data_IF_881997452005
#
_entry.id   IF_881997452005
#
_cell.length_a   1.000
_cell.length_b   1.000
_cell.length_c   1.000
_cell.angle_alpha   90.00
_cell.angle_beta   90.00
_cell.angle_gamma   90.00
#
_symmetry.space_group_name_H-M   'P 1'
#
loop_
_entity.id
_entity.type
_entity.pdbx_description
1 polymer ?
#
# COMPACT_ATOMS: atom_id res chain seq x y z
N UNK A 1 -4.07 70.39 -2.92
CA UNK A 1 -3.28 69.54 -4.12
C UNK A 1 -2.52 68.77 -3.47
N UNK A 2 -3.15 67.69 -2.88
CA UNK A 2 -2.76 66.24 -3.93
C UNK A 2 -1.36 66.07 -3.34
N UNK A 3 -0.90 64.47 -2.86
CA UNK A 3 -1.43 63.24 -2.30
C UNK A 3 -0.45 62.49 -1.50
N UNK A 4 -1.02 61.46 -0.77
CA UNK A 4 -0.05 60.35 -0.04
C UNK A 4 0.70 60.69 0.85
N UNK A 5 1.55 60.19 1.90
CA UNK A 5 0.70 59.60 2.91
C UNK A 5 0.70 58.07 2.78
N UNK A 6 1.61 56.95 2.70
CA UNK A 6 1.89 55.97 2.88
C UNK A 6 3.23 55.55 2.77
N UNK A 7 4.63 55.21 3.93
CA UNK A 7 3.46 54.63 4.79
C UNK A 7 2.87 53.35 4.59
N UNK A 8 3.82 52.59 3.89
CA UNK A 8 3.41 51.14 3.49
C UNK A 8 4.93 50.28 4.15
N UNK A 9 5.12 50.09 4.77
CA UNK A 9 6.28 48.67 5.04
C UNK A 9 5.23 47.50 4.28
N UNK A 10 6.06 47.41 3.78
CA UNK A 10 6.22 45.88 2.51
C UNK A 10 5.99 44.95 3.70
N UNK A 11 4.61 44.23 4.55
CA UNK A 11 4.72 43.18 4.61
C UNK A 11 5.67 41.73 3.62
N UNK A 12 6.12 41.29 4.43
CA UNK A 12 7.09 40.36 4.20
C UNK A 12 5.86 39.08 4.09
N UNK A 13 5.31 38.72 2.67
CA UNK A 13 4.47 37.95 2.89
C UNK A 13 4.51 36.29 2.96
N UNK A 14 4.83 35.47 3.87
CA UNK A 14 5.19 34.32 4.31
C UNK A 14 4.20 33.54 3.45
N UNK A 15 4.79 33.03 2.50
CA UNK A 15 4.20 32.34 1.47
C UNK A 15 4.56 30.46 2.25
N UNK A 16 3.50 30.39 3.10
CA UNK A 16 3.82 28.97 3.67
C UNK A 16 2.93 28.77 2.89
N UNK A 17 3.95 26.92 2.26
CA UNK A 17 3.64 26.12 0.93
C UNK A 17 3.01 25.35 2.02
N UNK A 18 1.66 24.98 1.78
CA UNK A 18 0.44 24.46 2.31
C UNK A 18 0.76 23.02 1.24
N UNK A 19 2.18 22.08 1.84
CA UNK A 19 2.14 20.80 1.80
C UNK A 19 0.47 20.27 1.93
N UNK A 20 0.47 19.62 -0.03
CA UNK A 20 -1.04 18.71 0.32
C UNK A 20 -1.24 17.77 1.31
N UNK A 21 -1.85 18.15 2.70
CA UNK A 21 -2.30 16.47 2.74
C UNK A 21 -3.43 15.54 2.11
N UNK A 22 -2.31 14.58 2.21
CA UNK A 22 -2.45 13.17 1.61
C UNK A 22 -4.37 13.00 2.71
N UNK A 23 -5.11 13.28 1.58
CA UNK A 23 -6.57 12.95 1.99
C UNK A 23 -7.02 11.62 2.34
N UNK A 24 -5.57 10.26 2.23
CA UNK A 24 -5.79 8.94 2.43
C UNK A 24 -6.02 8.99 3.90
N UNK A 25 -7.01 8.92 3.97
CA UNK A 25 -7.35 8.51 5.98
C UNK A 25 -7.33 7.00 6.08
N UNK A 26 -6.75 6.58 7.34
CA UNK A 26 -6.57 4.94 7.59
C UNK A 26 -5.69 4.19 6.86
N UNK A 27 -5.87 2.76 6.82
CA UNK A 27 -4.86 1.85 6.28
C UNK A 27 -5.30 1.80 4.82
N UNK A 28 -4.45 1.57 3.89
CA UNK A 28 -4.57 1.90 2.81
C UNK A 28 -3.73 0.44 1.93
N UNK A 29 -4.66 -0.46 1.42
CA UNK A 29 -3.78 -1.75 0.91
C UNK A 29 -3.37 -1.20 -0.64
N UNK A 30 -2.48 -1.30 -1.27
CA UNK A 30 -1.81 -1.08 -2.64
C UNK A 30 -1.32 -2.50 -3.66
N UNK A 31 -1.07 -3.12 -4.13
CA UNK A 31 -0.93 -4.60 -4.72
C UNK A 31 -0.06 -4.11 -6.02
N UNK A 32 1.47 -4.67 -6.06
CA UNK A 32 1.74 -4.26 -6.84
C UNK A 32 1.75 -5.18 -8.13
N UNK A 33 1.05 -6.61 -7.83
CA UNK A 33 0.12 -7.29 -8.97
C UNK A 33 -0.48 -7.80 -7.76
N UNK A 34 -2.33 -8.17 -8.88
CA UNK A 34 -3.07 -8.82 -8.57
C UNK A 34 -3.74 -10.06 -8.90
N UNK A 35 -2.64 -10.21 -9.75
CA UNK A 35 -2.49 -11.53 -10.61
C UNK A 35 -1.12 -12.44 -10.75
N UNK A 36 -1.17 -13.63 -9.94
CA UNK A 36 0.12 -14.48 -10.37
C UNK A 36 -0.35 -15.31 -11.35
N UNK A 37 0.18 -15.55 -12.60
CA UNK A 37 -0.19 -16.52 -13.70
C UNK A 37 1.27 -17.55 -13.54
N UNK A 38 0.68 -18.80 -13.04
CA UNK A 38 1.13 -20.23 -12.95
C UNK A 38 2.47 -20.98 -14.12
N UNK A 39 1.41 -20.45 -15.13
CA UNK A 39 1.56 -21.20 -16.83
C UNK A 39 1.52 -22.77 -16.36
N UNK A 40 2.50 -23.28 -17.18
CA UNK A 40 2.38 -25.07 -16.94
C UNK A 40 3.31 -25.03 -15.76
N UNK A 41 2.30 -25.76 -14.62
CA UNK A 41 3.14 -26.60 -13.50
C UNK A 41 2.56 -27.89 -13.59
N UNK A 42 3.81 -28.46 -13.15
CA UNK A 42 4.22 -29.83 -13.06
C UNK A 42 4.06 -30.62 -11.84
N UNK A 43 3.17 -31.45 -11.72
CA UNK A 43 2.99 -32.45 -10.66
C UNK A 43 3.83 -32.53 -9.75
N UNK A 44 3.50 -32.30 -8.42
CA UNK A 44 4.27 -32.03 -6.97
C UNK A 44 5.45 -30.72 -7.74
N UNK A 45 5.66 -30.22 -8.45
CA UNK A 45 6.40 -28.85 -8.59
C UNK A 45 6.10 -27.73 -7.25
N UNK A 46 6.90 -26.93 -7.36
CA UNK A 46 6.96 -25.52 -6.43
C UNK A 46 5.99 -24.58 -6.75
N UNK A 47 4.99 -24.73 -6.02
CA UNK A 47 3.67 -23.89 -6.04
C UNK A 47 3.49 -22.41 -5.45
N UNK A 48 4.76 -22.01 -4.81
CA UNK A 48 4.79 -20.80 -3.93
C UNK A 48 4.92 -20.15 -4.68
N UNK A 49 4.28 -18.59 -4.59
CA UNK A 49 4.35 -16.98 -5.00
C UNK A 49 3.95 -16.24 -3.70
N UNK A 50 4.21 -15.16 -4.00
CA UNK A 50 4.47 -14.17 -3.21
C UNK A 50 3.74 -12.73 -3.88
N UNK A 51 2.57 -12.18 -3.16
CA UNK A 51 1.73 -10.95 -3.47
C UNK A 51 2.60 -10.29 -3.05
N UNK A 52 3.21 -8.46 -3.08
CA UNK A 52 3.75 -7.50 -2.72
C UNK A 52 3.07 -6.95 -2.64
N UNK A 53 2.78 -6.04 -1.40
CA UNK A 53 1.95 -4.82 -1.39
C UNK A 53 2.60 -3.93 -0.41
N UNK A 54 2.35 -2.59 -0.48
CA UNK A 54 2.41 -1.30 -0.18
C UNK A 54 1.09 -0.52 0.73
N UNK A 55 1.30 -0.80 1.98
CA UNK A 55 1.04 0.89 2.71
C UNK A 55 0.69 1.83 2.57
N UNK A 56 -0.14 2.19 1.30
CA UNK A 56 -0.30 3.71 0.86
C UNK A 56 -1.22 4.67 1.31
N UNK A 57 -1.68 3.94 2.40
CA UNK A 57 -2.33 5.02 3.77
C UNK A 57 -1.61 5.57 5.04
N UNK A 58 -1.54 6.23 6.22
CA UNK A 58 -1.39 7.19 6.82
C UNK A 58 -1.77 6.30 8.07
N UNK A 59 -2.37 5.48 8.35
CA UNK A 59 -2.31 4.17 9.32
C UNK A 59 -1.68 3.35 9.15
N UNK A 60 -0.83 2.46 10.22
CA UNK A 60 -0.90 0.88 10.12
C UNK A 60 -1.44 -0.20 9.51
N UNK A 61 -1.18 -1.09 8.52
CA UNK A 61 -2.00 -1.96 7.76
C UNK A 61 -1.64 -3.07 8.81
N UNK A 62 -2.97 -3.92 8.97
CA UNK A 62 -3.05 -5.14 9.74
C UNK A 62 -3.85 -5.90 8.64
N UNK A 63 -3.35 -7.32 8.41
CA UNK A 63 -4.23 -8.53 7.61
C UNK A 63 -4.76 -9.01 8.56
N UNK A 64 -6.12 -9.36 8.95
CA UNK A 64 -6.91 -9.49 9.94
C UNK A 64 -7.18 -11.48 9.40
N UNK A 65 -7.50 -11.48 8.14
CA UNK A 65 -8.04 -12.44 7.32
C UNK A 65 -7.49 -12.80 6.25
N UNK A 66 -7.53 -13.90 5.35
CA UNK A 66 -7.52 -14.18 4.05
C UNK A 66 -7.88 -15.21 3.39
N UNK A 67 -9.42 -14.73 3.09
CA UNK A 67 -10.41 -16.18 2.40
C UNK A 67 -9.37 -16.56 0.82
N UNK A 68 -9.70 -17.56 0.55
CA UNK A 68 -9.17 -18.64 -0.59
C UNK A 68 -10.43 -19.25 -1.09
N UNK A 69 -10.42 -18.99 -2.49
CA UNK A 69 -11.42 -19.89 -3.35
C UNK A 69 -11.05 -21.80 -3.14
N UNK A 70 -10.05 -21.77 -3.36
CA UNK A 70 -9.82 -23.28 -3.38
C UNK A 70 -8.83 -23.94 -2.07
N UNK A 71 -9.07 -24.97 -1.71
CA UNK A 71 -8.14 -25.67 -0.87
C UNK A 71 -7.07 -26.09 -0.78
N UNK A 72 -6.63 -26.15 -1.88
CA UNK A 72 -5.16 -26.04 -3.05
C UNK A 72 -4.43 -25.24 -2.59
N UNK A 73 -4.82 -23.64 -2.38
CA UNK A 73 -4.34 -22.85 -1.83
C UNK A 73 -4.15 -22.44 -0.53
N UNK A 74 -2.75 -22.03 0.35
CA UNK A 74 -2.47 -21.46 1.45
C UNK A 74 -1.72 -20.34 1.59
N UNK A 75 -2.41 -19.19 2.08
CA UNK A 75 -1.77 -18.25 2.35
C UNK A 75 -1.12 -18.03 3.77
N UNK A 76 0.37 -17.40 3.39
CA UNK A 76 0.72 -16.70 4.46
C UNK A 76 0.46 -15.32 4.94
N UNK A 77 0.03 -14.52 6.11
CA UNK A 77 0.33 -13.11 5.70
C UNK A 77 1.23 -12.30 7.16
N UNK A 78 2.01 -11.57 6.90
CA UNK A 78 2.95 -11.09 7.75
C UNK A 78 2.06 -10.18 9.16
N UNK A 79 2.93 -10.60 10.47
CA UNK A 79 2.10 -11.01 11.64
C UNK A 79 1.68 -9.27 12.15
N UNK A 80 3.27 -8.81 12.27
CA UNK A 80 2.79 -7.58 12.44
C UNK A 80 2.36 -6.18 11.28
N UNK A 81 2.10 -5.11 12.50
CA UNK A 81 1.82 -4.34 11.52
C UNK A 81 2.53 -3.76 10.77
N UNK A 82 1.92 -3.44 8.83
CA UNK A 82 2.60 -2.91 7.87
C UNK A 82 2.83 -1.47 8.23
N UNK A 83 3.65 -0.47 8.47
CA UNK A 83 3.54 0.52 9.00
C UNK A 83 3.42 1.94 7.50
N UNK A 84 2.82 2.75 7.10
CA UNK A 84 2.76 3.91 6.08
C UNK A 84 3.60 4.18 5.29
N UNK A 85 3.43 3.59 4.32
CA UNK A 85 4.64 3.72 3.37
C UNK A 85 5.53 2.70 3.46
N UNK A 86 5.80 1.45 4.05
CA UNK A 86 6.08 -0.03 4.22
C UNK A 86 5.62 -1.02 3.16
N UNK A 87 6.60 -1.80 2.69
CA UNK A 87 5.93 -3.18 1.58
C UNK A 87 6.09 -4.10 2.84
N UNK A 88 4.52 -4.70 2.46
CA UNK A 88 4.42 -6.55 3.03
C UNK A 88 4.14 -7.38 1.86
N UNK A 89 4.44 -8.46 2.44
CA UNK A 89 4.00 -9.92 1.62
C UNK A 89 3.15 -10.98 1.76
N UNK A 90 2.08 -11.08 1.28
CA UNK A 90 1.83 -11.98 1.21
C UNK A 90 2.48 -13.47 0.35
N UNK A 91 2.55 -14.54 0.98
CA UNK A 91 2.77 -15.75 0.36
C UNK A 91 1.95 -16.61 0.08
N UNK A 92 1.58 -17.21 -0.94
CA UNK A 92 0.36 -18.49 -1.57
C UNK A 92 1.13 -19.47 -1.50
N UNK A 93 1.13 -20.53 -1.04
CA UNK A 93 1.41 -22.32 -1.54
C UNK A 93 0.04 -22.88 -2.05
N UNK A 94 0.47 -23.13 -3.46
CA UNK A 94 -0.52 -23.73 -3.81
C UNK A 94 0.21 -25.37 -4.33
N UNK A 95 -0.76 -26.28 -3.74
CA UNK A 95 -0.37 -27.55 -3.77
C UNK A 95 -0.78 -27.94 -5.57
N UNK A 96 0.37 -28.19 -5.59
CA UNK A 96 0.84 -28.95 -7.04
C UNK A 96 -0.49 -30.20 -7.37
N UNK A 97 -0.10 -30.97 -6.44
CA UNK A 97 -0.86 -32.09 -6.19
C UNK A 97 -2.53 -32.47 -6.37
N UNK A 98 -3.19 -31.32 -5.78
CA UNK A 98 -4.43 -31.15 -5.89
C UNK A 98 -4.91 -30.50 -7.09
N UNK A 99 -4.35 -29.45 -7.48
CA UNK A 99 -4.61 -29.04 -8.71
C UNK A 99 -5.36 -29.70 -9.57
#
# INVERSE_FOLDING_TARGET
>A
MYICFALFLLPLIQVKAQTPADTTQGAVITFETIVIDYGTVDYNADGNREFTFKNTGNEPLIITDVIRGCGCTTPSVPKEPVKPGETGVIKVHYDTKRA
#
